data_IF_482281800435
#
_entry.id   IF_482281800435
#
_cell.length_a   1.000
_cell.length_b   1.000
_cell.length_c   1.000
_cell.angle_alpha   90.00
_cell.angle_beta   90.00
_cell.angle_gamma   90.00
#
_symmetry.space_group_name_H-M   'P 1'
#
loop_
_entity.id
_entity.type
_entity.pdbx_description
1 polymer ?
#
# COMPACT_ATOMS: atom_id res chain seq x y z
N UNK A 1 2.28 -19.16 12.65
CA UNK A 1 1.97 -18.08 12.92
C UNK A 1 1.07 -17.97 14.01
N UNK A 2 1.27 -16.63 15.21
CA UNK A 2 -0.24 -16.46 15.59
C UNK A 2 -1.14 -16.06 15.59
N UNK A 3 -2.42 -16.49 15.88
CA UNK A 3 -3.79 -16.70 15.52
C UNK A 3 -3.81 -14.67 15.60
N UNK A 4 -3.94 -13.88 14.98
CA UNK A 4 -4.43 -12.29 14.85
C UNK A 4 -5.73 -12.07 14.53
N UNK A 5 -6.30 -11.27 15.08
CA UNK A 5 -7.93 -10.89 15.12
C UNK A 5 -7.98 -10.58 13.47
N UNK A 6 -9.61 -10.85 13.05
CA UNK A 6 -10.03 -9.99 11.86
C UNK A 6 -9.37 -9.09 11.77
N UNK A 7 -9.11 -8.01 10.64
CA UNK A 7 -8.58 -7.19 10.67
C UNK A 7 -9.76 -5.99 10.29
N UNK A 8 -10.59 -6.81 9.65
CA UNK A 8 -12.36 -5.91 9.28
C UNK A 8 -13.25 -5.56 10.10
N UNK A 9 -13.17 -6.70 11.40
CA UNK A 9 -13.72 -6.81 12.53
C UNK A 9 -12.40 -5.55 13.88
N UNK A 10 -11.53 -5.46 13.39
CA UNK A 10 -10.84 -4.72 14.32
C UNK A 10 -11.01 -3.20 14.28
N UNK A 11 -10.73 -3.11 12.70
CA UNK A 11 -10.97 -1.75 11.78
C UNK A 11 -12.03 -1.17 12.33
N UNK A 12 -13.09 -1.82 11.99
CA UNK A 12 -14.71 -1.46 12.60
C UNK A 12 -15.25 -1.15 13.72
N UNK A 13 -14.47 -1.69 14.87
CA UNK A 13 -14.26 -1.10 16.22
C UNK A 13 -13.68 0.30 16.36
N UNK A 14 -12.45 0.20 15.56
CA UNK A 14 -11.41 1.02 15.75
C UNK A 14 -12.19 2.63 15.09
N UNK A 15 -12.43 2.08 13.88
CA UNK A 15 -13.03 3.15 13.76
C UNK A 15 -14.44 4.03 13.90
N UNK A 16 -15.00 3.15 14.59
CA UNK A 16 -16.43 3.71 15.41
C UNK A 16 -15.39 4.39 16.94
N UNK A 17 -14.08 4.25 17.26
CA UNK A 17 -13.67 5.17 18.42
C UNK A 17 -12.85 6.17 18.18
N UNK A 18 -12.91 6.37 16.77
CA UNK A 18 -12.19 7.55 16.60
C UNK A 18 -12.21 8.39 15.50
N UNK A 19 -13.90 8.34 15.07
CA UNK A 19 -14.65 8.38 13.87
C UNK A 19 -14.73 10.42 14.16
N UNK A 20 -15.25 10.12 15.67
CA UNK A 20 -15.22 11.80 15.89
C UNK A 20 -14.40 12.58 16.55
N UNK A 21 -13.12 11.93 16.93
CA UNK A 21 -12.10 12.52 17.27
C UNK A 21 -11.01 13.24 16.12
N UNK A 22 -10.93 12.54 14.61
CA UNK A 22 -10.09 13.21 13.51
C UNK A 22 -11.08 13.12 12.58
N UNK A 23 -11.13 14.50 11.56
CA UNK A 23 -11.34 15.17 10.27
C UNK A 23 -10.74 13.97 9.49
N UNK A 24 -10.10 14.09 9.24
CA UNK A 24 -9.13 12.97 8.27
C UNK A 24 -8.44 11.38 8.78
N UNK A 25 -9.17 10.90 8.64
CA UNK A 25 -8.89 9.07 8.65
C UNK A 25 -8.02 8.79 7.48
N UNK A 26 -6.85 8.04 7.99
CA UNK A 26 -5.93 7.29 6.45
C UNK A 26 -5.95 6.28 7.04
N UNK A 27 -5.45 5.19 6.52
CA UNK A 27 -5.87 3.52 6.47
C UNK A 27 -4.62 3.19 5.79
N UNK A 28 -2.81 2.71 6.27
CA UNK A 28 -2.50 2.02 5.80
C UNK A 28 -3.13 0.40 5.98
N UNK A 29 -2.79 -0.54 5.15
CA UNK A 29 -3.46 -1.99 5.14
C UNK A 29 -2.12 -2.90 4.53
N UNK A 30 -0.98 -3.52 5.38
CA UNK A 30 -0.32 -4.39 5.17
C UNK A 30 -0.52 -5.72 5.03
N UNK A 31 -1.44 -6.06 3.55
CA UNK A 31 -1.15 -7.50 3.48
C UNK A 31 -0.84 -8.08 1.84
N UNK A 32 -0.73 -8.92 1.70
CA UNK A 32 -0.49 -9.69 0.89
C UNK A 32 -1.84 -9.82 -0.01
N UNK A 33 -2.86 -10.44 0.44
CA UNK A 33 -3.78 -10.92 -0.61
C UNK A 33 -4.94 -9.67 -1.22
N UNK A 34 -4.92 -9.56 -2.61
CA UNK A 34 -5.19 -8.58 -3.06
C UNK A 34 -6.85 -8.36 -3.11
N UNK A 35 -7.83 -9.33 -2.91
CA UNK A 35 -9.09 -9.35 -2.81
C UNK A 35 -9.22 -8.99 -1.42
N UNK A 36 -8.23 -9.08 -0.18
CA UNK A 36 -8.42 -8.24 1.38
C UNK A 36 -7.81 -7.24 1.43
N UNK A 37 -7.25 -6.77 0.62
CA UNK A 37 -7.18 -5.16 0.23
C UNK A 37 -8.01 -4.03 -0.39
N UNK A 38 -8.74 -4.64 -1.54
CA UNK A 38 -9.83 -4.46 -2.13
C UNK A 38 -11.32 -4.50 -1.50
N UNK A 39 -11.39 -5.80 -0.63
CA UNK A 39 -12.23 -5.32 -0.05
C UNK A 39 -12.82 -4.67 1.60
N UNK A 40 -11.15 -4.18 1.67
CA UNK A 40 -11.18 -3.06 3.16
C UNK A 40 -11.23 -1.94 2.30
N UNK A 41 -10.60 -1.30 1.04
CA UNK A 41 -11.38 -0.42 0.27
C UNK A 41 -12.09 -0.02 0.82
N UNK A 42 -13.11 -1.18 -0.14
CA UNK A 42 -14.90 -0.45 0.17
C UNK A 42 -15.44 -0.97 1.35
N UNK A 43 -14.83 -1.82 2.39
CA UNK A 43 -15.24 -1.63 4.04
C UNK A 43 -15.30 0.07 4.51
N UNK A 44 -14.46 0.59 3.90
CA UNK A 44 -13.78 2.13 4.18
C UNK A 44 -14.71 3.29 3.40
N UNK A 45 -14.92 3.06 2.50
CA UNK A 45 -15.42 3.34 1.85
C UNK A 45 -16.65 4.48 1.69
N UNK A 46 -16.37 5.69 1.93
CA UNK A 46 -17.51 7.11 2.56
C UNK A 46 -17.42 7.28 3.93
N UNK A 47 -16.45 5.78 4.56
CA UNK A 47 -15.97 6.39 5.91
C UNK A 47 -14.66 7.20 5.85
N UNK A 48 -13.55 6.38 5.82
CA UNK A 48 -11.85 7.13 5.97
C UNK A 48 -11.60 8.14 4.40
N UNK A 49 -10.67 8.99 4.95
CA UNK A 49 -10.08 9.59 3.96
C UNK A 49 -9.30 9.11 2.41
N UNK A 50 -8.51 7.72 3.07
CA UNK A 50 -7.91 7.05 2.17
C UNK A 50 -7.29 5.74 2.97
N UNK A 51 -7.61 4.98 1.81
CA UNK A 51 -7.19 3.62 2.17
C UNK A 51 -6.16 2.94 1.41
N UNK A 52 -5.12 2.76 1.68
CA UNK A 52 -4.20 2.32 0.76
C UNK A 52 -3.34 0.97 1.52
N UNK A 53 -2.99 0.16 0.15
CA UNK A 53 -2.45 -1.14 0.33
C UNK A 53 -0.58 -1.20 0.19
N UNK A 54 -0.21 -2.14 1.15
CA UNK A 54 1.24 -2.35 1.30
C UNK A 54 1.82 -3.54 1.30
N UNK A 55 3.24 -3.98 1.34
CA UNK A 55 3.84 -5.43 1.73
C UNK A 55 4.02 -6.01 0.29
N UNK A 56 3.48 -5.75 -1.17
CA UNK A 56 3.85 -6.94 -2.18
C UNK A 56 5.03 -5.99 -2.86
N UNK A 57 5.02 -4.84 -2.63
CA UNK A 57 6.79 -3.94 -3.05
C UNK A 57 6.38 -3.47 -4.66
N UNK A 58 4.96 -3.79 -5.40
CA UNK A 58 4.93 -3.78 -6.79
C UNK A 58 3.76 -2.66 -6.67
N UNK A 59 3.83 -1.45 -6.88
CA UNK A 59 2.94 -0.26 -6.98
C UNK A 59 1.93 -0.89 -8.41
N UNK A 60 0.61 -0.94 -7.62
CA UNK A 60 -0.71 -0.86 -8.95
C UNK A 60 -1.26 0.14 -9.45
N UNK A 61 -2.01 -0.14 -10.59
CA UNK A 61 -2.40 1.03 -11.22
C UNK A 61 -3.58 0.74 -10.81
N UNK A 62 -4.51 1.09 -10.10
CA UNK A 62 -6.04 1.07 -9.88
C UNK A 62 -6.37 2.45 -8.66
N UNK A 63 -5.65 3.51 -8.75
CA UNK A 63 -5.98 4.43 -7.70
C UNK A 63 -7.13 5.25 -8.54
N UNK A 64 -8.05 5.02 -6.95
CA UNK A 64 -9.23 6.00 -7.26
C UNK A 64 -10.28 7.09 -5.79
N UNK A 65 -11.36 7.62 -6.23
CA UNK A 65 -12.08 7.92 -5.28
C UNK A 65 -13.10 6.84 -4.98
N UNK A 66 -13.05 6.03 -3.79
CA UNK A 66 -14.16 5.52 -3.54
C UNK A 66 -15.60 6.20 -3.07
N UNK A 67 -16.91 5.96 -3.83
CA UNK A 67 -17.93 6.74 -3.07
C UNK A 67 -17.91 8.32 -2.75
N UNK A 68 -17.22 8.93 -3.62
CA UNK A 68 -16.77 10.18 -3.93
C UNK A 68 -16.01 10.96 -2.32
N UNK A 69 -15.35 9.97 -2.04
CA UNK A 69 -14.88 10.59 -0.55
C UNK A 69 -13.61 9.99 -0.55
N UNK A 70 -13.68 8.36 -0.88
CA UNK A 70 -12.24 7.90 -0.04
C UNK A 70 -11.59 7.28 -1.25
N UNK A 71 -10.18 7.75 -0.81
CA UNK A 71 -8.66 7.77 -1.97
C UNK A 71 -8.59 6.38 -2.11
N UNK A 72 -8.40 5.55 -2.94
CA UNK A 72 -7.80 4.21 -2.54
C UNK A 72 -6.74 3.76 -3.85
N UNK A 73 -5.49 3.11 -3.07
CA UNK A 73 -5.12 1.94 -4.32
C UNK A 73 -4.65 0.80 -3.61
N UNK A 74 -4.84 -0.55 -4.35
CA UNK A 74 -4.62 -1.72 -3.89
C UNK A 74 -2.85 -1.73 -3.20
N UNK A 75 -1.94 -1.24 -3.47
CA UNK A 75 -0.36 -1.38 -3.77
C UNK A 75 0.71 0.22 -3.49
N UNK A 76 0.93 0.96 -2.86
CA UNK A 76 1.40 1.90 -3.13
C UNK A 76 2.90 1.44 -3.83
N UNK A 77 3.69 0.39 -3.82
CA UNK A 77 4.97 -0.49 -4.70
C UNK A 77 5.65 0.15 -3.16
N UNK A 78 7.03 0.28 -3.61
CA UNK A 78 8.45 0.50 -2.72
C UNK A 78 9.07 1.64 -3.51
N UNK A 79 10.25 1.85 -2.51
CA UNK A 79 11.01 2.76 -2.55
C UNK A 79 12.69 2.03 -2.33
N UNK A 80 13.16 1.73 -3.71
CA UNK A 80 14.36 1.08 -3.83
C UNK A 80 15.27 0.71 -5.27
N UNK A 81 15.65 -0.36 -5.65
CA UNK A 81 16.33 -1.16 -6.85
C UNK A 81 15.16 -1.63 -7.08
N UNK A 82 14.20 -1.18 -8.66
CA UNK A 82 13.62 -1.75 -9.27
C UNK A 82 14.18 -3.29 -9.80
N UNK A 83 15.35 -3.15 -10.53
CA UNK A 83 15.84 -4.28 -11.12
C UNK A 83 16.01 -5.55 -10.80
N UNK A 84 15.81 -5.88 -9.44
CA UNK A 84 15.42 -6.52 -8.58
C UNK A 84 14.54 -7.75 -8.53
N UNK A 85 14.13 -8.94 -7.28
CA UNK A 85 13.04 -8.78 -7.10
C UNK A 85 12.31 -8.54 -5.87
N UNK A 86 11.61 -7.70 -5.76
CA UNK A 86 11.05 -7.13 -4.93
C UNK A 86 11.72 -6.09 -3.91
N UNK A 87 12.88 -5.73 -4.65
CA UNK A 87 13.93 -5.20 -4.07
C UNK A 87 15.18 -5.89 -3.47
N UNK A 88 15.65 -6.98 -3.82
CA UNK A 88 16.62 -7.60 -3.62
C UNK A 88 17.46 -7.99 -5.13
N UNK A 89 18.25 -8.28 -4.99
CA UNK A 89 19.13 -9.09 -6.11
C UNK A 89 18.69 -10.51 -6.63
N UNK A 90 18.40 -9.86 -7.90
CA UNK A 90 17.21 -10.90 -9.06
C UNK A 90 18.21 -12.28 -9.01
N UNK A 91 19.69 -12.14 -9.16
CA UNK A 91 20.54 -13.73 -8.89
C UNK A 91 20.22 -14.77 -8.27
N UNK A 92 20.03 -13.78 -6.63
CA UNK A 92 20.23 -14.61 -5.66
C UNK A 92 18.82 -15.42 -5.45
N UNK A 93 17.64 -14.49 -6.00
CA UNK A 93 16.29 -14.78 -5.93
C UNK A 93 16.05 -16.00 -6.71
N UNK A 94 16.47 -15.73 -7.88
CA UNK A 94 16.27 -16.84 -9.11
C UNK A 94 16.86 -17.76 -8.44
N UNK A 95 18.31 -17.66 -8.30
CA UNK A 95 18.92 -19.40 -7.62
C UNK A 95 17.74 -19.75 -6.88
N UNK A 96 17.25 -19.65 -5.36
CA UNK A 96 16.91 -19.79 -4.55
C UNK A 96 15.29 -20.43 -5.30
N UNK A 97 14.58 -19.74 -6.07
CA UNK A 97 13.30 -20.80 -6.42
C UNK A 97 13.55 -21.70 -7.55
N UNK A 98 14.97 -21.51 -7.92
CA UNK A 98 15.18 -23.27 -8.98
C UNK A 98 15.97 -24.47 -8.13
N UNK A 99 16.76 -24.01 -7.33
CA UNK A 99 17.39 -25.49 -6.10
C UNK A 99 16.24 -25.27 -4.70
N UNK A 100 15.35 -24.57 -4.56
CA UNK A 100 14.93 -24.67 -2.94
C UNK A 100 15.72 -24.20 -1.99
N UNK A 101 16.66 -23.91 -2.48
CA UNK A 101 18.12 -23.97 -1.11
C UNK A 101 18.43 -22.44 -0.34
N UNK A 102 18.18 -22.42 0.80
CA UNK A 102 18.43 -20.94 1.33
C UNK A 102 19.75 -20.45 0.41
N UNK A 103 19.49 -18.79 0.67
CA UNK A 103 20.50 -17.92 0.45
C UNK A 103 20.27 -16.87 0.86
N UNK A 104 21.65 -16.33 0.86
CA UNK A 104 21.67 -15.09 1.86
C UNK A 104 21.41 -13.56 0.63
N UNK A 105 20.57 -13.23 1.21
CA UNK A 105 20.02 -12.04 0.02
C UNK A 105 20.62 -10.26 0.33
N UNK A 106 21.06 -10.17 -0.82
CA UNK A 106 21.38 -8.47 -0.93
C UNK A 106 20.18 -7.91 -1.46
N UNK A 107 20.67 -5.80 -0.82
CA UNK A 107 19.31 -5.51 -2.07
C UNK A 107 19.75 -5.07 -3.45
N UNK A 108 19.16 -5.01 -4.03
CA UNK A 108 19.41 -4.19 -5.41
C UNK A 108 19.66 -3.08 -5.36
N UNK A 109 20.60 -2.39 -5.87
CA UNK A 109 20.87 -1.03 -5.88
C UNK A 109 20.87 -0.49 -7.38
N UNK A 110 20.19 -1.46 -8.81
CA UNK A 110 20.16 -0.92 -9.66
C UNK A 110 18.74 -0.62 -9.77
N UNK A 111 18.49 0.32 -10.56
CA UNK A 111 17.31 1.41 -11.33
C UNK A 111 16.86 1.63 -9.87
N UNK A 112 17.19 2.49 -9.11
CA UNK A 112 16.21 3.24 -7.56
C UNK A 112 15.39 3.87 -8.11
N UNK A 113 14.37 4.09 -7.57
CA UNK A 113 12.94 4.72 -7.75
C UNK A 113 11.98 4.89 -6.56
N UNK A 114 11.59 5.61 -6.04
CA UNK A 114 10.61 5.85 -5.45
C UNK A 114 9.20 6.01 -5.95
N UNK A 115 8.05 4.97 -5.29
CA UNK A 115 6.89 4.48 -5.35
C UNK A 115 6.21 5.32 -4.02
N UNK A 116 4.89 5.71 -4.36
CA UNK A 116 4.26 6.28 -3.46
C UNK A 116 2.98 7.38 -4.31
N UNK A 117 2.12 8.05 -3.73
CA UNK A 117 1.25 8.56 -3.84
C UNK A 117 0.89 9.68 -3.38
N UNK A 118 0.45 10.77 -4.10
CA UNK A 118 0.01 11.97 -3.56
C UNK A 118 -1.30 12.14 -3.53
N UNK A 119 -1.82 12.81 -2.54
CA UNK A 119 -3.62 12.77 -1.77
C UNK A 119 -3.51 13.71 -1.57
N UNK A 120 -4.80 14.53 -2.37
CA UNK A 120 -5.33 16.11 -1.78
C UNK A 120 -6.69 15.98 -1.32
N UNK A 121 -6.52 16.18 0.00
CA UNK A 121 -7.95 15.72 1.20
C UNK A 121 -8.54 17.13 1.48
N UNK A 122 -9.67 17.16 1.26
CA UNK A 122 -10.29 18.62 2.20
C UNK A 122 -10.40 18.67 3.40
N UNK A 123 -10.00 19.49 3.98
CA UNK A 123 -10.03 19.24 5.42
C UNK A 123 -11.25 19.54 6.64
N UNK A 124 -11.79 20.17 5.57
CA UNK A 124 -13.30 20.46 6.63
C UNK A 124 -13.97 19.24 6.23
N UNK A 125 -14.11 18.65 5.10
CA UNK A 125 -15.02 16.94 4.75
C UNK A 125 -14.55 15.89 5.25
N UNK A 126 -12.75 15.78 5.29
CA UNK A 126 -11.90 14.65 5.11
C UNK A 126 -12.30 13.81 3.81
N UNK A 127 -12.84 14.79 3.03
CA UNK A 127 -12.84 14.12 1.26
C UNK A 127 -11.89 13.82 0.37
N UNK A 128 -11.19 13.04 -0.08
CA UNK A 128 -9.84 12.54 -1.35
C UNK A 128 -10.88 13.42 -2.16
N UNK A 129 -9.97 14.87 -2.38
CA UNK A 129 -10.33 15.15 -4.13
C UNK A 129 -9.38 14.45 -5.54
N UNK A 130 -8.13 14.69 -5.18
CA UNK A 130 -7.65 13.67 -6.17
C UNK A 130 -6.36 12.73 -5.18
N UNK A 131 -6.03 11.89 -6.06
CA UNK A 131 -5.14 10.60 -5.51
C UNK A 131 -4.46 10.29 -6.82
N UNK A 132 -2.74 10.38 -7.41
CA UNK A 132 -2.16 10.22 -8.02
C UNK A 132 -0.75 9.34 -7.22
N UNK A 133 -0.15 8.43 -8.28
CA UNK A 133 0.61 7.24 -8.50
C UNK A 133 2.00 8.36 -8.38
N UNK A 134 2.92 8.30 -7.53
CA UNK A 134 4.22 8.97 -7.71
C UNK A 134 4.92 7.56 -8.12
N UNK A 135 5.74 7.65 -9.37
CA UNK A 135 6.65 6.96 -9.37
C UNK A 135 8.30 7.29 -10.22
N UNK A 136 8.78 7.89 -9.46
CA UNK A 136 10.25 8.66 -9.82
C UNK A 136 11.64 7.79 -9.64
N UNK A 137 12.23 8.11 -10.87
CA UNK A 137 13.99 7.33 -11.24
C UNK A 137 14.52 8.42 -10.03
N UNK A 138 15.37 7.63 -9.81
CA UNK A 138 16.75 8.28 -8.25
C UNK A 138 17.19 9.80 -9.52
N UNK A 139 17.85 9.18 -11.06
CA UNK A 139 18.54 10.14 -11.63
C UNK A 139 17.33 11.39 -12.11
N UNK A 140 16.07 11.59 -11.79
CA UNK A 140 15.20 12.29 -12.19
C UNK A 140 14.72 13.42 -10.82
N UNK A 141 15.52 13.17 -9.44
CA UNK A 141 15.61 13.48 -8.04
C UNK A 141 16.56 14.61 -8.12
#
# INVERSE_FOLDING_TARGET
MNAVNCPFLAIDELYEEIRDKADIIIVDFHAEVTSEKNAMGWNLAGKASLVYGTHTHIQTADERILLNKTGYITDIGMTGGHDGVIGMNRKEIIKKFKDGMPVRYTVCEENKRINGIEVEIDTKTGKTLSIDRINLSYEKI
#
